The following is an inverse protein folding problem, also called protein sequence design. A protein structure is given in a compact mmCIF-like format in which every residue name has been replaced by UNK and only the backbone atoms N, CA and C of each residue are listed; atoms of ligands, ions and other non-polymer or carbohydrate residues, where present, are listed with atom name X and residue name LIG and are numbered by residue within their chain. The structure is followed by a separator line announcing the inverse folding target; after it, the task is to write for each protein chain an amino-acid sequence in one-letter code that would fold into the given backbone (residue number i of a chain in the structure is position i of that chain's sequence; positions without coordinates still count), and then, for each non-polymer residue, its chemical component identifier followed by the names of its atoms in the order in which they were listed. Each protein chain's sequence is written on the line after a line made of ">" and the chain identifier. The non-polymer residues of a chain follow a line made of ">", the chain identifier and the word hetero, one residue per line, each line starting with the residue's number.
data_IF_957844059989
#
_entry.id   IF_957844059989
#
_cell.length_a   1.000
_cell.length_b   1.000
_cell.length_c   1.000
_cell.angle_alpha   90.00
_cell.angle_beta   90.00
_cell.angle_gamma   90.00
#
_symmetry.space_group_name_H-M   'P 1'
#
loop_
_entity.id
_entity.type
_entity.pdbx_description
1 polymer ?
#
# COMPACT_ATOMS: atom_id res chain seq x y z
N UNK A 1 -18.37 -5.32 -6.87
CA UNK A 1 -19.18 -5.12 -7.57
C UNK A 1 -19.96 -3.72 -7.58
N UNK A 2 -19.48 -2.61 -8.36
CA UNK A 2 -20.57 -1.59 -8.77
C UNK A 2 -21.67 -2.08 -8.51
N UNK A 3 -22.78 -0.74 -8.68
CA UNK A 3 -24.06 -1.23 -8.68
C UNK A 3 -24.56 -2.01 -10.17
N UNK A 4 -24.92 -3.15 -10.36
CA UNK A 4 -24.61 -3.59 -12.01
C UNK A 4 -25.43 -2.71 -12.29
N UNK A 5 -25.11 -3.51 -14.06
CA UNK A 5 -25.62 -2.21 -15.10
C UNK A 5 -25.19 -0.83 -15.32
N UNK A 6 -24.73 -0.40 -14.43
CA UNK A 6 -24.79 1.58 -14.65
C UNK A 6 -23.52 2.08 -14.86
N UNK A 7 -22.75 0.86 -15.30
CA UNK A 7 -21.43 1.36 -15.64
C UNK A 7 -20.02 2.13 -14.96
N UNK A 8 -20.97 2.79 -13.29
CA UNK A 8 -20.08 3.67 -12.21
C UNK A 8 -19.05 2.46 -11.76
N UNK A 9 -17.98 3.00 -11.30
CA UNK A 9 -17.09 2.43 -10.77
C UNK A 9 -16.67 2.50 -9.37
N UNK A 10 -16.78 2.49 -8.38
CA UNK A 10 -16.29 2.36 -7.05
C UNK A 10 -15.01 1.92 -6.46
N UNK A 11 -13.91 3.12 -6.27
CA UNK A 11 -12.25 2.65 -5.30
C UNK A 11 -12.74 2.15 -4.69
N UNK A 12 -11.56 1.30 -4.13
CA UNK A 12 -11.27 0.20 -3.18
C UNK A 12 -10.20 1.17 -2.14
N UNK A 13 -9.83 0.01 -1.15
CA UNK A 13 -8.42 0.21 -0.73
C UNK A 13 -7.46 -0.23 -1.25
N UNK A 14 -6.11 0.81 -1.06
CA UNK A 14 -5.08 0.72 -2.12
C UNK A 14 -3.65 0.06 -1.04
N UNK A 15 -3.64 -0.77 -1.06
CA UNK A 15 -2.46 -1.55 -0.52
C UNK A 15 -1.03 -0.58 -0.68
N UNK A 16 -0.88 0.09 -1.47
CA UNK A 16 0.31 0.90 -1.87
C UNK A 16 0.37 2.04 -0.68
N UNK A 17 -0.97 2.80 -0.12
CA UNK A 17 -0.81 3.78 0.54
C UNK A 17 -0.62 3.01 1.90
N UNK A 18 -1.02 2.07 2.46
CA UNK A 18 -0.49 2.12 3.40
C UNK A 18 1.07 1.95 3.86
N UNK A 19 1.73 1.81 2.79
CA UNK A 19 3.47 1.39 2.25
C UNK A 19 3.65 2.73 2.63
N UNK A 20 3.13 4.26 1.78
CA UNK A 20 3.44 5.44 1.37
C UNK A 20 3.16 5.86 3.01
N UNK A 21 2.41 5.41 4.14
CA UNK A 21 1.50 5.91 5.49
C UNK A 21 3.03 5.35 6.33
N UNK A 22 3.24 4.03 6.05
CA UNK A 22 4.84 3.48 6.41
C UNK A 22 6.37 4.38 6.44
N UNK A 23 6.60 4.84 4.87
CA UNK A 23 7.45 5.87 4.92
C UNK A 23 7.57 7.06 6.19
N UNK A 24 6.27 7.98 5.82
CA UNK A 24 5.90 8.67 6.75
C UNK A 24 5.68 8.25 8.05
N UNK A 25 5.46 7.26 8.97
CA UNK A 25 5.76 6.54 9.89
C UNK A 25 7.24 6.60 10.71
N UNK A 26 7.89 6.48 9.50
CA UNK A 26 9.03 6.52 9.91
C UNK A 26 9.71 7.79 9.80
N UNK A 27 9.27 8.56 9.49
CA UNK A 27 9.96 10.09 9.16
C UNK A 27 9.59 10.54 10.44
N UNK A 28 8.66 10.24 11.04
CA UNK A 28 7.71 10.73 12.33
C UNK A 28 8.17 9.91 13.87
N UNK A 29 9.01 9.04 13.46
CA UNK A 29 9.59 8.05 14.94
C UNK A 29 8.88 7.10 15.31
N UNK A 30 7.81 6.73 14.36
CA UNK A 30 6.72 5.53 14.75
C UNK A 30 7.62 4.52 14.02
N UNK A 31 7.32 3.22 14.69
CA UNK A 31 7.30 1.97 13.80
C UNK A 31 6.92 1.85 12.35
N UNK A 32 7.12 0.94 11.60
CA UNK A 32 6.32 0.78 10.59
C UNK A 32 5.80 -0.76 9.86
N UNK A 33 6.80 -1.53 10.65
CA UNK A 33 6.33 -3.21 10.26
C UNK A 33 5.09 -3.13 10.06
N UNK A 34 4.46 -2.76 11.01
CA UNK A 34 2.46 -2.95 10.63
C UNK A 34 2.32 -2.78 9.33
N UNK A 35 2.56 -1.93 8.42
CA UNK A 35 2.07 -1.41 7.33
C UNK A 35 2.99 -2.10 6.27
N UNK A 36 4.43 -2.79 6.23
CA UNK A 36 4.45 -3.73 5.32
C UNK A 36 3.96 -5.30 5.72
N UNK A 37 3.56 -5.01 6.73
CA UNK A 37 2.54 -6.45 6.84
C UNK A 37 1.47 -6.01 6.49
N UNK A 38 0.53 -5.44 6.41
CA UNK A 38 -0.48 -5.15 5.73
C UNK A 38 -0.53 -5.30 4.41
N UNK A 39 0.52 -4.73 3.49
CA UNK A 39 0.65 -5.00 2.48
C UNK A 39 0.93 -6.41 1.71
N UNK A 40 1.94 -7.09 2.79
CA UNK A 40 1.91 -8.36 2.31
C UNK A 40 0.42 -9.29 2.68
N UNK A 41 0.07 -8.88 4.01
CA UNK A 41 -1.12 -10.09 3.84
C UNK A 41 -2.47 -9.35 2.58
N UNK A 42 -2.15 -8.50 2.02
CA UNK A 42 -3.04 -8.10 0.52
C UNK A 42 -2.50 -9.55 -0.64
N UNK A 43 -1.38 -9.93 -0.43
CA UNK A 43 -0.75 -10.77 -1.82
C UNK A 43 -1.43 -12.12 -1.77
N UNK A 44 -1.64 -12.60 -2.96
CA UNK A 44 -2.42 -13.80 -3.30
C UNK A 44 -1.50 -14.86 -3.03
N UNK A 45 -1.94 -16.45 -3.16
CA UNK A 45 -0.47 -17.49 -2.54
C UNK A 45 0.43 -17.47 -4.07
N UNK A 46 0.26 -16.74 -5.12
CA UNK A 46 1.48 -16.26 -5.41
C UNK A 46 2.09 -15.26 -5.27
N UNK A 47 2.08 -14.64 -4.35
CA UNK A 47 2.65 -13.35 -3.77
C UNK A 47 2.73 -11.97 -4.91
N UNK A 48 1.79 -11.77 -5.46
CA UNK A 48 1.34 -11.25 -6.16
C UNK A 48 0.56 -10.02 -5.45
N UNK A 49 0.96 -8.66 -5.12
CA UNK A 49 0.37 -7.35 -4.31
C UNK A 49 -0.61 -6.82 -5.36
N UNK A 50 -2.17 -6.16 -5.22
CA UNK A 50 -2.91 -5.93 -6.11
C UNK A 50 -2.60 -4.68 -6.04
N UNK A 51 -3.57 -3.50 -7.13
CA UNK A 51 -3.65 -2.11 -7.03
C UNK A 51 -4.50 -1.98 -5.98
N UNK A 52 -5.64 -2.99 -5.56
CA UNK A 52 -7.19 -2.44 -5.12
C UNK A 52 -7.33 -3.90 -4.58
N UNK A 53 -7.86 -3.67 -3.09
CA UNK A 53 -8.34 -4.65 -2.68
C UNK A 53 -10.11 -4.45 -2.13
N UNK A 54 -10.99 -5.22 -2.23
CA UNK A 54 -11.87 -5.81 -1.21
C UNK A 54 -11.86 -5.29 0.38
N UNK A 55 -12.93 -3.86 0.45
CA UNK A 55 -12.89 -3.29 1.72
C UNK A 55 -14.14 -3.57 2.51
N UNK A 56 -14.80 -2.96 3.17
CA UNK A 56 -15.99 -3.28 4.33
C UNK A 56 -17.03 -3.10 3.60
N UNK A 57 -17.44 -2.16 2.18
CA UNK A 57 -17.78 -2.10 1.33
C UNK A 57 -18.69 -3.01 0.89
N UNK A 58 -20.19 -3.57 0.47
CA UNK A 58 -20.52 -4.63 -0.75
C UNK A 58 -20.00 -4.21 -2.22
N UNK A 59 -19.80 -5.40 -2.32
CA UNK A 59 -20.25 -6.64 -1.97
C UNK A 59 -19.56 -8.19 -1.33
N UNK A 60 -18.33 -6.84 -0.39
CA UNK A 60 -17.44 -7.94 0.36
C UNK A 60 -18.19 -8.73 1.17
N UNK A 61 -17.86 -9.91 1.92
CA UNK A 61 -18.47 -11.03 2.98
C UNK A 61 -19.07 -11.70 1.70
N UNK A 62 -19.62 -11.76 0.58
CA UNK A 62 -19.72 -12.91 -0.76
C UNK A 62 -18.57 -13.80 -1.44
N UNK A 63 -18.59 -14.96 -1.53
CA UNK A 63 -18.09 -15.57 -2.59
C UNK A 63 -17.07 -14.94 -3.24
N UNK A 64 -15.70 -14.97 -3.06
CA UNK A 64 -14.65 -13.70 -4.30
C UNK A 64 -14.87 -12.54 -3.98
N UNK A 65 -15.09 -11.90 -2.80
CA UNK A 65 -15.10 -11.03 -2.51
C UNK A 65 -14.69 -10.76 -0.97
N UNK A 66 -13.62 -11.32 -0.51
CA UNK A 66 -13.40 -11.00 0.67
C UNK A 66 -12.33 -10.34 1.19
N UNK A 67 -12.88 -9.17 2.12
CA UNK A 67 -12.16 -8.42 2.60
C UNK A 67 -10.27 -8.51 2.67
N UNK A 68 -9.53 -7.27 2.23
CA UNK A 68 -8.24 -7.81 2.15
C UNK A 68 -7.55 -8.19 0.71
N UNK A 69 -8.33 -9.36 0.55
CA UNK A 69 -7.89 -10.07 -0.96
C UNK A 69 -8.48 -9.11 -2.19
N UNK A 70 -7.30 -9.34 -3.61
CA UNK A 70 -7.52 -8.18 -4.37
C UNK A 70 -8.85 -8.15 -5.07
N UNK A 71 -8.80 -7.29 -5.52
CA UNK A 71 -10.19 -7.09 -6.59
C UNK A 71 -9.92 -7.65 -7.83
N UNK A 72 -10.60 -7.32 -8.94
CA UNK A 72 -10.60 -7.27 -10.46
C UNK A 72 -9.83 -6.18 -10.79
N UNK A 73 -9.24 -5.06 -10.01
CA UNK A 73 -8.28 -4.18 -11.23
C UNK A 73 -6.96 -5.24 -11.28
N UNK A 74 -5.57 -4.30 -11.23
CA UNK A 74 -4.54 -5.07 -11.94
C UNK A 74 -3.80 -5.79 -10.79
N UNK A 75 -3.33 -6.85 -11.17
CA UNK A 75 -3.07 -7.92 -10.05
C UNK A 75 -2.20 -8.62 -10.81
N UNK A 76 -0.82 -8.69 -10.75
CA UNK A 76 0.16 -7.44 -9.49
C UNK A 76 0.23 -6.04 -10.57
N UNK A 77 -0.10 -4.97 -9.66
CA UNK A 77 0.30 -3.70 -9.52
C UNK A 77 2.28 -3.72 -9.46
N UNK A 78 3.28 -3.36 -10.10
CA UNK A 78 4.32 -3.23 -10.10
C UNK A 78 4.18 -2.32 -9.02
N UNK A 79 3.80 -1.06 -9.02
CA UNK A 79 4.12 -0.05 -8.75
C UNK A 79 3.90 -0.66 -6.46
N UNK A 80 2.44 -1.05 -6.36
CA UNK A 80 2.35 -1.53 -5.10
C UNK A 80 3.64 -2.35 -4.75
N UNK A 81 4.54 -3.27 -5.64
CA UNK A 81 5.69 -3.92 -5.31
C UNK A 81 7.01 -3.16 -4.89
N UNK A 82 7.14 -2.22 -5.77
CA UNK A 82 8.02 -1.18 -5.62
C UNK A 82 8.12 -0.43 -4.45
N UNK A 83 6.40 -0.12 -3.65
CA UNK A 83 6.73 0.47 -2.63
C UNK A 83 6.86 -0.84 -1.13
N UNK A 84 6.79 -1.83 -1.55
CA UNK A 84 6.50 -2.31 -0.56
C UNK A 84 8.25 -2.87 -0.24
N UNK A 85 8.81 -3.44 -1.53
CA UNK A 85 10.81 -3.31 -1.60
C UNK A 85 11.22 -1.80 -0.75
N UNK A 86 10.18 -1.02 -1.14
CA UNK A 86 11.35 0.22 -0.49
C UNK A 86 11.16 0.46 0.65
N UNK A 87 9.44 0.46 1.05
CA UNK A 87 9.35 0.15 2.83
C UNK A 87 9.89 -0.41 3.49
N UNK A 88 10.55 -1.70 3.14
CA UNK A 88 11.70 -2.68 3.45
C UNK A 88 12.49 -2.33 3.63
N UNK A 89 13.30 -1.86 2.68
CA UNK A 89 14.79 -1.42 2.82
C UNK A 89 14.69 0.33 3.92
N UNK A 90 13.54 1.16 3.62
CA UNK A 90 13.56 1.92 4.99
C UNK A 90 13.47 1.64 6.06
N UNK A 91 12.75 0.68 6.88
CA UNK A 91 12.65 0.08 7.73
C UNK A 91 13.92 0.07 8.38
N UNK A 92 14.63 -1.06 7.53
CA UNK A 92 15.76 -1.66 8.23
C UNK A 92 16.78 -0.02 8.04
N UNK A 93 16.45 0.55 7.41
CA UNK A 93 17.75 2.14 7.35
C UNK A 93 17.60 2.92 8.53
N UNK A 94 15.81 2.83 8.93
CA UNK A 94 15.56 3.73 9.92
C UNK A 94 15.04 4.68 9.18
N UNK A 95 14.94 5.23 8.13
CA UNK A 95 14.06 6.80 7.23
C UNK A 95 13.92 5.91 5.72
N UNK A 96 12.84 7.31 5.21
CA UNK A 96 12.71 6.64 3.53
C UNK A 96 13.79 6.55 2.80
N UNK A 97 14.29 5.63 2.48
CA UNK A 97 15.41 5.59 1.37
C UNK A 97 15.68 6.67 -0.11
N UNK A 98 14.52 6.55 -0.19
CA UNK A 98 14.68 7.51 -2.05
C UNK A 98 14.23 8.67 -1.42
N UNK A 99 14.31 9.17 -0.08
CA UNK A 99 13.92 10.79 0.27
C UNK A 99 15.44 11.54 -0.18
N UNK A 100 15.25 12.65 -1.28
CA UNK A 100 16.44 13.39 -1.93
C UNK A 100 16.70 13.86 -0.78
N UNK A 101 18.15 13.91 -0.47
CA UNK A 101 18.54 15.03 0.72
C UNK A 101 18.91 16.40 0.73
N UNK A 102 19.07 16.74 -1.06
CA UNK A 102 19.10 17.81 -1.23
C UNK A 102 17.70 18.90 -1.00
N UNK A 103 16.90 18.18 -1.09
CA UNK A 103 15.48 18.64 -0.93
C UNK A 103 15.40 18.39 0.43
N UNK A 104 15.39 17.45 1.01
CA UNK A 104 14.76 17.95 2.58
C UNK A 104 15.70 18.49 3.33
N UNK A 105 17.16 18.31 3.09
CA UNK A 105 18.02 19.39 3.91
C UNK A 105 17.47 21.31 3.51
N UNK A 106 17.04 21.31 2.60
CA UNK A 106 16.43 22.96 2.20
C UNK A 106 14.99 23.13 3.03
N UNK A 107 14.56 21.88 3.07
CA UNK A 107 13.21 22.27 3.12
C UNK A 107 12.45 21.47 4.20
N UNK A 108 12.91 20.73 5.50
CA UNK A 108 12.61 20.18 6.23
C UNK A 108 14.09 20.16 7.33
N UNK A 109 13.44 19.86 8.82
CA UNK A 109 14.46 20.13 9.78
C UNK A 109 15.15 18.59 9.81
N UNK A 110 15.05 17.54 8.96
CA UNK A 110 15.52 16.92 8.84
C UNK A 110 16.54 16.17 7.30
N UNK A 111 17.78 16.84 7.83
CA UNK A 111 18.90 16.12 7.05
C UNK A 111 19.61 15.06 6.74
N UNK A 112 19.17 14.34 5.78
CA UNK A 112 19.77 13.11 5.85
C UNK A 112 20.06 12.30 4.50
#
# INVERSE_FOLDING_TARGET
>A
MSEPDTGRTLGRGWPLLAGERGEYALLVGQPAGDFLATMARSGNEGLMLPEQVWDLRPPTGQPGYLAGEATFSATPLTWTHAQFVRLAWSIQEGRPVEQPSVVSCRYTSVCR
#
